data_IF_037922275684
#
_entry.id   IF_037922275684
#
_cell.length_a   1.000
_cell.length_b   1.000
_cell.length_c   1.000
_cell.angle_alpha   90.00
_cell.angle_beta   90.00
_cell.angle_gamma   90.00
#
_symmetry.space_group_name_H-M   'P 1'
#
loop_
_entity.id
_entity.type
_entity.pdbx_description
1 polymer ?
#
# COMPACT_ATOMS: atom_id res chain seq x y z
N UNK A 1 -61.75 16.44 -3.94
CA UNK A 1 -59.79 15.69 -3.64
C UNK A 1 -59.28 16.99 -4.56
N UNK A 2 -59.26 17.91 -3.35
CA UNK A 2 -57.64 19.13 -4.22
C UNK A 2 -56.71 18.52 -3.40
N UNK A 3 -56.08 17.92 -3.68
CA UNK A 3 -54.21 17.08 -3.59
C UNK A 3 -53.31 18.48 -3.78
N UNK A 4 -52.73 19.28 -2.53
CA UNK A 4 -52.36 20.31 -2.81
C UNK A 4 -50.69 20.20 -3.57
N UNK A 5 -50.89 20.68 -4.92
CA UNK A 5 -50.10 20.79 -6.20
C UNK A 5 -49.24 21.76 -5.73
N UNK A 6 -49.18 22.91 -4.85
CA UNK A 6 -48.44 23.94 -4.47
C UNK A 6 -46.96 23.07 -3.68
N UNK A 7 -47.62 22.15 -2.95
CA UNK A 7 -46.38 21.29 -1.77
C UNK A 7 -45.39 20.93 -2.70
N UNK A 8 -46.27 20.18 -3.48
CA UNK A 8 -45.41 19.60 -4.81
C UNK A 8 -43.89 20.24 -5.68
N UNK A 9 -44.25 21.21 -6.22
CA UNK A 9 -44.03 21.86 -6.67
C UNK A 9 -42.35 23.06 -5.72
N UNK A 10 -42.62 23.54 -4.44
CA UNK A 10 -41.45 23.46 -3.39
C UNK A 10 -40.83 22.33 -3.43
N UNK A 11 -41.23 21.24 -2.83
CA UNK A 11 -40.18 20.40 -2.50
C UNK A 11 -39.69 19.83 -4.32
N UNK A 12 -39.87 20.01 -5.49
CA UNK A 12 -39.03 19.89 -6.92
C UNK A 12 -37.68 20.75 -6.77
N UNK A 13 -38.33 22.45 -6.54
CA UNK A 13 -37.56 23.18 -6.39
C UNK A 13 -36.59 22.32 -5.60
N UNK A 14 -36.75 22.51 -4.19
CA UNK A 14 -36.19 21.95 -3.15
C UNK A 14 -34.83 21.04 -3.51
N UNK A 15 -35.51 19.43 -4.35
CA UNK A 15 -34.63 18.70 -4.34
C UNK A 15 -33.84 19.37 -5.87
N UNK A 16 -34.25 19.86 -6.91
CA UNK A 16 -33.25 20.50 -7.99
C UNK A 16 -31.80 21.02 -7.26
N UNK A 17 -32.49 21.99 -6.37
CA UNK A 17 -31.30 23.26 -5.38
C UNK A 17 -30.42 21.94 -4.86
N UNK A 18 -30.67 21.11 -3.70
CA UNK A 18 -29.75 19.99 -3.38
C UNK A 18 -29.22 19.30 -4.72
N UNK A 19 -29.80 18.80 -5.68
CA UNK A 19 -28.57 18.10 -6.64
C UNK A 19 -27.96 19.04 -6.87
N UNK A 20 -28.13 20.32 -7.44
CA UNK A 20 -26.86 21.45 -7.76
C UNK A 20 -26.03 21.88 -6.72
N UNK A 21 -26.04 21.25 -5.36
CA UNK A 21 -24.71 21.57 -4.38
C UNK A 21 -24.40 20.12 -4.22
N UNK A 22 -24.74 19.18 -4.87
CA UNK A 22 -23.83 18.03 -5.11
C UNK A 22 -22.53 17.56 -5.52
N UNK A 23 -21.45 17.34 -4.88
CA UNK A 23 -20.27 17.20 -5.17
C UNK A 23 -20.46 15.75 -6.08
N UNK A 24 -20.32 15.76 -7.63
CA UNK A 24 -19.69 13.97 -8.16
C UNK A 24 -18.60 13.40 -7.62
N UNK A 25 -18.74 12.30 -7.28
CA UNK A 25 -17.37 11.66 -7.19
C UNK A 25 -16.35 11.92 -8.36
N UNK A 26 -15.64 12.75 -8.06
CA UNK A 26 -14.43 13.07 -9.29
C UNK A 26 -13.77 11.73 -9.54
N UNK A 27 -13.77 10.63 -9.18
CA UNK A 27 -12.68 9.30 -9.85
C UNK A 27 -13.29 8.57 -10.68
N UNK A 28 -12.47 8.99 -11.74
CA UNK A 28 -12.73 8.27 -13.45
C UNK A 28 -12.65 6.95 -13.15
N UNK A 29 -13.67 6.46 -13.10
CA UNK A 29 -13.20 4.74 -14.02
C UNK A 29 -13.16 4.59 -15.38
N UNK A 30 -13.56 4.95 -16.19
CA UNK A 30 -13.16 5.38 -17.82
C UNK A 30 -11.57 5.77 -18.03
N UNK A 31 -10.77 4.41 -18.37
CA UNK A 31 -9.32 5.29 -18.40
C UNK A 31 -8.53 4.60 -16.77
N UNK A 32 -8.68 3.98 -16.33
CA UNK A 32 -7.73 3.17 -14.61
C UNK A 32 -6.83 2.63 -15.22
N UNK A 33 -5.41 2.84 -14.93
CA UNK A 33 -4.30 2.14 -15.16
C UNK A 33 -3.98 0.94 -14.03
N UNK A 34 -4.05 0.00 -14.66
CA UNK A 34 -4.36 -1.58 -13.86
C UNK A 34 -2.79 -1.94 -13.16
N UNK A 35 -2.39 -1.82 -12.41
CA UNK A 35 -1.05 -2.80 -12.02
C UNK A 35 -1.25 -3.65 -11.95
N UNK A 36 -0.76 -4.73 -12.02
CA UNK A 36 -0.65 -6.44 -11.85
C UNK A 36 0.65 -7.31 -11.42
N UNK A 37 0.47 -8.25 -10.60
CA UNK A 37 1.56 -8.82 -10.10
C UNK A 37 0.78 -10.45 -9.87
N UNK A 38 1.69 -11.12 -9.14
CA UNK A 38 1.45 -12.75 -8.96
C UNK A 38 0.53 -12.93 -7.48
N UNK A 39 -1.22 -13.48 -7.35
CA UNK A 39 -1.47 -13.47 -6.86
C UNK A 39 -1.02 -14.34 -5.82
N UNK A 40 -0.16 -15.77 -6.15
CA UNK A 40 0.15 -16.46 -5.18
C UNK A 40 1.37 -15.61 -4.06
N UNK A 41 2.17 -14.68 -4.57
CA UNK A 41 2.81 -13.97 -3.99
C UNK A 41 2.44 -12.91 -2.79
N UNK A 42 0.44 -12.67 -2.92
CA UNK A 42 0.02 -10.99 -2.24
C UNK A 42 0.12 -10.12 -2.70
N UNK A 43 0.27 -9.94 -4.34
CA UNK A 43 0.81 -8.60 -5.04
C UNK A 43 -0.66 -7.99 -4.47
N UNK A 44 -0.28 -6.22 -4.19
CA UNK A 44 -1.20 -5.58 -3.91
C UNK A 44 -1.73 -5.66 -2.35
N UNK A 45 -0.78 -6.46 -1.48
CA UNK A 45 -1.86 -6.76 0.04
C UNK A 45 -1.52 -5.10 0.60
N UNK A 46 -0.41 -4.39 0.09
CA UNK A 46 -0.40 -2.96 0.81
C UNK A 46 -0.34 -2.03 -0.76
N UNK A 47 -0.35 -0.99 -0.53
CA UNK A 47 -0.33 0.32 -1.78
C UNK A 47 0.09 1.56 -1.38
N UNK A 48 1.10 1.70 -1.60
CA UNK A 48 1.35 3.81 -1.00
C UNK A 48 1.90 4.23 -2.63
N UNK A 49 0.84 5.66 -2.34
CA UNK A 49 1.67 6.18 -3.77
C UNK A 49 2.78 7.14 -3.03
N UNK A 50 3.73 7.34 -4.08
CA UNK A 50 5.09 8.37 -3.57
C UNK A 50 5.59 9.12 -4.48
N UNK A 51 5.79 10.24 -4.46
CA UNK A 51 6.45 11.47 -5.36
C UNK A 51 7.33 11.90 -4.88
N UNK A 52 8.53 11.90 -5.77
CA UNK A 52 9.82 12.33 -5.97
C UNK A 52 10.69 13.38 -6.63
N UNK A 53 12.20 13.19 -6.77
CA UNK A 53 12.77 13.95 -8.04
C UNK A 53 12.55 13.08 -8.92
N UNK A 54 12.68 11.82 -9.11
CA UNK A 54 12.71 10.76 -10.14
C UNK A 54 11.10 10.61 -10.93
N UNK A 55 9.95 11.60 -9.98
CA UNK A 55 8.64 11.48 -11.04
C UNK A 55 7.80 10.49 -9.94
N UNK A 56 6.55 10.01 -10.18
CA UNK A 56 5.27 9.57 -9.13
C UNK A 56 5.36 8.31 -9.67
N UNK A 57 5.55 7.48 -8.55
CA UNK A 57 5.42 6.41 -8.28
C UNK A 57 4.46 5.47 -7.62
N UNK A 58 3.98 4.46 -8.28
CA UNK A 58 3.02 3.30 -6.64
C UNK A 58 3.99 2.06 -6.12
N UNK A 59 4.08 2.09 -5.03
CA UNK A 59 4.71 0.85 -4.29
C UNK A 59 4.00 0.69 -3.80
N UNK A 60 4.13 -1.25 -4.04
CA UNK A 60 3.17 -2.47 -4.22
C UNK A 60 4.03 -3.81 -3.22
N UNK A 61 3.40 -3.69 -2.14
CA UNK A 61 3.75 -5.07 -1.12
C UNK A 61 3.11 -6.17 -1.65
N UNK A 62 4.40 -7.54 -1.60
CA UNK A 62 3.72 -8.83 -2.05
C UNK A 62 4.40 -9.38 -0.73
N UNK A 63 3.72 -9.76 0.51
CA UNK A 63 4.41 -10.49 1.34
C UNK A 63 4.47 -12.08 1.28
N UNK A 64 3.47 -12.62 0.35
CA UNK A 64 4.49 -14.48 0.35
C UNK A 64 5.32 -14.56 -0.58
N UNK A 65 5.77 -13.24 -1.19
CA UNK A 65 7.10 -13.37 -2.66
C UNK A 65 8.60 -13.93 -1.52
N UNK A 66 9.01 -14.52 -2.59
CA UNK A 66 10.10 -15.27 -2.19
C UNK A 66 10.78 -16.52 -1.84
N UNK A 67 11.32 -17.36 -1.36
CA UNK A 67 11.39 -18.55 -0.87
C UNK A 67 10.57 -19.21 -0.46
N UNK A 68 9.77 -20.30 -0.64
CA UNK A 68 8.86 -20.94 -0.10
C UNK A 68 9.00 -21.50 1.57
N UNK A 69 10.48 -21.68 2.12
CA UNK A 69 11.23 -21.70 3.38
C UNK A 69 11.28 -20.67 4.01
N UNK A 70 11.61 -19.68 3.39
CA UNK A 70 11.85 -17.89 3.94
C UNK A 70 11.30 -17.04 2.85
N UNK A 71 10.33 -16.84 2.88
CA UNK A 71 9.20 -15.81 3.04
C UNK A 71 9.25 -14.69 3.39
N UNK A 72 10.29 -13.42 2.84
CA UNK A 72 10.62 -12.51 3.49
C UNK A 72 9.65 -11.49 2.84
N UNK A 73 8.46 -11.66 1.68
CA UNK A 73 7.86 -10.61 1.09
C UNK A 73 8.98 -10.15 -0.34
N UNK A 74 8.64 -8.98 -0.60
CA UNK A 74 8.99 -8.19 -1.53
C UNK A 74 8.26 -6.69 -2.18
N UNK A 75 8.80 -5.87 -1.91
CA UNK A 75 8.15 -4.73 -2.90
C UNK A 75 8.44 -4.29 -4.26
N UNK A 76 7.95 -3.70 -4.52
CA UNK A 76 7.42 -3.42 -6.37
C UNK A 76 7.72 -1.54 -6.41
N UNK A 77 8.11 -1.48 -7.40
CA UNK A 77 7.98 -0.08 -7.41
C UNK A 77 7.03 0.06 -9.23
N UNK A 78 6.34 0.88 -9.15
CA UNK A 78 5.32 0.92 -10.74
C UNK A 78 5.47 2.41 -11.07
N UNK A 79 5.26 2.75 -12.27
CA UNK A 79 5.78 3.48 -12.62
C UNK A 79 4.12 4.20 -13.24
N UNK A 80 3.79 5.19 -12.59
CA UNK A 80 2.49 5.97 -12.82
C UNK A 80 2.54 6.76 -14.28
N UNK A 81 3.89 7.43 -14.45
CA UNK A 81 3.47 8.63 -15.95
C UNK A 81 3.85 7.00 -16.93
N UNK A 82 4.49 6.31 -16.87
CA UNK A 82 4.13 5.25 -18.30
C UNK A 82 3.15 5.26 -18.80
N UNK A 83 2.96 6.22 -20.02
CA UNK A 83 1.48 5.62 -20.75
C UNK A 83 1.15 4.75 -21.38
N UNK A 84 1.98 3.89 -21.67
CA UNK A 84 1.62 2.52 -22.68
C UNK A 84 1.84 1.45 -22.12
N UNK A 85 2.06 1.06 -20.73
CA UNK A 85 2.57 -0.07 -19.70
C UNK A 85 2.43 -0.04 -18.47
N UNK A 86 1.63 -0.33 -17.82
CA UNK A 86 1.56 -0.78 -16.24
C UNK A 86 3.00 -1.52 -15.94
N UNK A 87 4.03 -1.08 -16.14
CA UNK A 87 5.87 -1.63 -15.24
C UNK A 87 5.73 -1.62 -14.10
N UNK A 88 5.59 -2.36 -13.30
CA UNK A 88 6.32 -2.82 -11.89
C UNK A 88 7.42 -3.50 -11.86
N UNK A 89 8.30 -2.84 -11.23
CA UNK A 89 9.76 -3.45 -11.08
C UNK A 89 9.94 -3.78 -9.49
N UNK A 90 10.74 -5.11 -9.20
CA UNK A 90 11.12 -5.62 -8.61
C UNK A 90 11.68 -4.66 -7.63
N UNK A 91 12.07 -3.91 -6.05
CA UNK A 91 12.85 -3.88 -5.50
C UNK A 91 13.65 -5.04 -4.49
N UNK A 92 14.95 -4.23 -4.83
CA UNK A 92 16.12 -5.40 -4.07
C UNK A 92 16.23 -5.07 -2.66
N UNK A 93 15.77 -5.59 -1.70
CA UNK A 93 15.45 -5.06 -0.16
C UNK A 93 17.12 -5.42 0.27
N UNK A 94 17.63 -4.47 -0.39
CA UNK A 94 19.07 -4.28 1.13
C UNK A 94 18.63 -2.52 1.26
N UNK A 95 18.05 -2.21 1.39
CA UNK A 95 16.80 -1.07 2.17
C UNK A 95 17.44 0.03 2.94
N UNK A 96 17.31 1.69 2.35
CA UNK A 96 17.85 2.39 3.08
C UNK A 96 16.31 3.43 3.21
N UNK A 97 15.85 4.37 4.52
CA UNK A 97 15.04 5.09 5.29
C UNK A 97 14.34 6.02 3.72
N UNK A 98 12.90 6.09 3.99
CA UNK A 98 11.96 7.23 3.92
C UNK A 98 10.54 6.55 3.97
N UNK A 99 10.03 5.39 3.80
CA UNK A 99 8.95 4.99 4.12
C UNK A 99 9.58 3.26 5.00
N UNK A 100 8.14 3.30 5.99
CA UNK A 100 8.38 2.15 7.26
C UNK A 100 7.66 1.70 6.38
N UNK A 101 8.25 0.11 6.12
CA UNK A 101 7.48 -1.16 5.80
C UNK A 101 8.28 -2.11 6.90
N UNK A 102 7.14 -2.98 7.32
CA UNK A 102 7.36 -4.21 8.00
C UNK A 102 6.80 -5.68 8.13
N UNK A 103 7.39 -6.61 8.22
CA UNK A 103 7.19 -8.11 7.86
C UNK A 103 6.89 -8.40 9.28
N UNK A 104 6.12 -8.36 9.90
CA UNK A 104 5.47 -8.76 11.68
C UNK A 104 5.93 -10.79 11.57
N UNK A 105 5.86 -11.44 10.99
CA UNK A 105 5.84 -12.66 10.65
C UNK A 105 7.95 -12.70 10.48
N UNK A 106 8.09 -11.94 10.32
CA UNK A 106 10.11 -12.21 10.24
C UNK A 106 10.68 -12.98 11.70
N UNK A 107 10.84 -14.21 11.32
CA UNK A 107 11.33 -14.88 12.67
C UNK A 107 12.59 -14.62 12.77
N UNK A 108 13.69 -14.43 14.50
CA UNK A 108 14.62 -14.76 15.04
C UNK A 108 14.68 -15.86 15.95
N UNK A 109 15.92 -16.60 15.31
CA UNK A 109 16.39 -17.72 16.53
C UNK A 109 17.00 -17.51 17.75
N UNK A 110 16.62 -17.13 19.13
CA UNK A 110 16.98 -17.04 20.40
C UNK A 110 17.25 -18.11 20.82
N UNK A 111 18.64 -18.13 21.04
CA UNK A 111 18.84 -19.62 21.68
C UNK A 111 18.74 -20.66 21.01
N UNK A 112 17.81 -21.77 21.45
CA UNK A 112 17.23 -22.71 21.07
C UNK A 112 15.65 -22.70 20.57
N UNK A 113 15.22 -21.36 20.79
CA UNK A 113 13.71 -21.54 20.29
C UNK A 113 13.88 -20.29 18.64
N UNK A 114 12.58 -20.59 18.53
CA UNK A 114 12.25 -18.97 17.09
C UNK A 114 10.98 -18.00 17.93
N UNK A 115 11.68 -17.05 17.72
CA UNK A 115 10.63 -16.05 18.29
C UNK A 115 10.51 -15.20 16.64
N UNK A 116 9.33 -14.34 16.72
CA UNK A 116 8.52 -13.97 15.65
C UNK A 116 8.49 -12.12 16.14
N UNK A 117 9.32 -11.15 16.51
CA UNK A 117 9.45 -10.24 16.74
C UNK A 117 8.94 -9.01 15.85
N UNK A 118 8.79 -9.60 14.10
CA UNK A 118 9.20 -8.52 13.35
C UNK A 118 10.10 -8.40 12.39
N UNK A 119 10.12 -7.53 11.79
CA UNK A 119 11.89 -6.71 11.15
C UNK A 119 10.72 -5.68 10.29
N UNK A 120 11.36 -4.05 11.06
CA UNK A 120 10.59 -3.01 10.02
C UNK A 120 11.98 -2.84 9.00
N UNK A 121 12.07 -2.13 8.68
CA UNK A 121 13.06 -1.75 7.19
C UNK A 121 11.62 -0.16 6.61
N UNK A 122 13.43 0.50 6.86
CA UNK A 122 13.06 2.19 6.23
C UNK A 122 13.14 2.15 4.57
N UNK A 123 12.70 2.71 3.88
CA UNK A 123 12.90 2.73 2.66
C UNK A 123 13.23 4.07 1.70
N UNK A 124 13.53 4.44 0.95
CA UNK A 124 14.04 5.84 0.46
C UNK A 124 13.30 6.45 -0.50
N UNK A 125 12.96 8.03 -0.54
CA UNK A 125 12.70 8.99 -1.77
C UNK A 125 13.32 8.25 -3.20
N UNK A 126 14.51 7.99 -3.18
CA UNK A 126 15.32 7.40 -3.94
C UNK A 126 15.35 5.89 -4.49
N UNK A 127 14.60 5.25 -3.49
CA UNK A 127 14.52 3.68 -3.51
C UNK A 127 15.43 2.89 -3.61
N UNK A 128 16.65 3.43 -2.43
CA UNK A 128 17.99 3.11 -2.53
C UNK A 128 18.10 2.21 -0.90
N UNK A 129 19.33 2.08 -0.49
CA UNK A 129 20.14 0.62 0.84
C UNK A 129 20.79 1.28 2.19
N UNK A 130 20.61 1.35 3.08
CA UNK A 130 21.21 1.51 4.61
C UNK A 130 20.71 1.21 5.80
N UNK A 131 19.04 1.35 5.99
CA UNK A 131 18.17 1.03 8.05
C UNK A 131 17.77 -0.13 7.79
N UNK A 132 17.43 -1.09 9.13
CA UNK A 132 16.47 -1.81 9.45
C UNK A 132 16.79 -2.11 10.86
N UNK A 133 15.35 -2.41 11.75
CA UNK A 133 15.19 -2.43 13.02
C UNK A 133 14.43 -3.91 13.52
N UNK A 134 14.48 -4.29 14.65
CA UNK A 134 13.42 -5.21 14.90
C UNK A 134 12.63 -4.55 16.35
N UNK A 135 11.47 -4.32 16.49
CA UNK A 135 10.67 -3.64 16.96
C UNK A 135 10.83 -4.45 18.10
N UNK A 136 11.22 -5.51 18.58
CA UNK A 136 11.40 -6.59 19.87
C UNK A 136 12.82 -7.20 20.03
N UNK A 137 13.76 -7.11 21.07
CA UNK A 137 15.09 -7.89 20.70
C UNK A 137 15.08 -9.26 21.60
N UNK A 138 15.88 -10.00 21.22
CA UNK A 138 15.93 -11.20 22.19
C UNK A 138 15.85 -11.20 23.23
N UNK A 139 14.90 -11.49 23.89
CA UNK A 139 15.46 -11.44 25.71
C UNK A 139 16.44 -12.06 25.78
N UNK A 140 17.82 -11.65 26.43
CA UNK A 140 18.95 -12.30 27.01
C UNK A 140 18.30 -13.45 28.04
N UNK A 141 18.61 -14.54 27.88
CA UNK A 141 18.20 -15.54 28.26
C UNK A 141 19.58 -15.62 29.79
N UNK A 142 18.97 -15.17 30.63
CA UNK A 142 20.06 -14.90 31.76
C UNK A 142 20.02 -16.32 32.86
N UNK A 143 20.89 -17.38 32.24
CA UNK A 143 21.51 -18.22 32.55
C UNK A 143 22.06 -19.39 31.57
N UNK A 144 23.69 -18.86 31.29
CA UNK A 144 24.49 -19.39 30.72
C UNK A 144 26.02 -18.61 31.49
#
# INVERSE_FOLDING_TARGET
NSYSRTGDITHLLFLSFCIAHTQGFNVGTAGAKIFSGLAVEEFGYTVQQISNDQGKWLLVGSPWSGYPQNRKGNLYKCDISASRRATCQKLNLAVLDILKTCGPLWAQRCGSQYFYPGVCAEVSPQFTLQSSFSPCYCPKVWGQ
#
